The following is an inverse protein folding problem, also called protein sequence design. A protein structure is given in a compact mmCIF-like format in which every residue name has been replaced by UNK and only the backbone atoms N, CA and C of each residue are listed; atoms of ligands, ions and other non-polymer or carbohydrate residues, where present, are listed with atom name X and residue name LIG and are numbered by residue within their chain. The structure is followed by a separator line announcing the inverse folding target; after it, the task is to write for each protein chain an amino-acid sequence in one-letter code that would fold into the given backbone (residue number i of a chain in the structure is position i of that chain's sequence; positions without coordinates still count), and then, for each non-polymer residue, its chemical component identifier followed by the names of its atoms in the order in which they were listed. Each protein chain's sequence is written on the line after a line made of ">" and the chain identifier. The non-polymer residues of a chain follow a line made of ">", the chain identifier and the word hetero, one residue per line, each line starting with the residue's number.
data_IF_826323283238
#
_entry.id   IF_826323283238
#
_cell.length_a   1.000
_cell.length_b   1.000
_cell.length_c   1.000
_cell.angle_alpha   90.00
_cell.angle_beta   90.00
_cell.angle_gamma   90.00
#
_symmetry.space_group_name_H-M   'P 1'
#
loop_
_entity.id
_entity.type
_entity.pdbx_description
1 polymer ?
#
# COMPACT_ATOMS: atom_id res chain seq x y z
N UNK A 1 23.50 5.91 7.14
CA UNK A 1 22.27 5.49 6.90
C UNK A 1 21.64 7.10 6.08
N UNK A 2 20.84 6.87 5.00
CA UNK A 2 19.73 6.96 4.77
C UNK A 2 18.62 6.89 4.99
N UNK A 3 17.53 7.79 5.03
CA UNK A 3 16.71 7.90 5.04
C UNK A 3 15.74 7.64 3.91
N UNK A 4 14.88 6.40 3.88
CA UNK A 4 13.99 6.68 2.10
C UNK A 4 12.53 6.47 2.74
N UNK A 5 12.08 7.14 2.05
CA UNK A 5 10.59 7.42 2.30
C UNK A 5 10.00 6.72 0.71
N UNK A 6 9.42 5.35 0.97
CA UNK A 6 8.42 4.93 0.63
C UNK A 6 7.02 5.00 0.23
N UNK A 7 6.37 4.76 -0.95
CA UNK A 7 5.06 5.73 -0.88
C UNK A 7 4.13 4.70 -1.69
N UNK A 8 4.93 3.24 -2.06
CA UNK A 8 4.19 2.41 -3.26
C UNK A 8 4.58 0.92 -3.03
N UNK A 9 5.02 0.47 -3.81
CA UNK A 9 4.98 -1.68 -3.46
C UNK A 9 6.30 -1.23 -2.65
N UNK A 10 7.24 -1.04 -2.13
CA UNK A 10 8.15 -0.76 -1.06
C UNK A 10 7.31 -0.57 0.06
N UNK A 11 6.54 -0.42 0.67
CA UNK A 11 5.71 0.01 1.38
C UNK A 11 5.56 -1.91 1.96
N UNK A 12 5.61 -2.87 0.90
CA UNK A 12 5.43 -4.18 1.60
C UNK A 12 6.80 -4.36 2.34
N UNK A 13 6.35 -5.14 3.32
CA UNK A 13 7.71 -5.54 4.13
C UNK A 13 8.59 -6.53 3.56
N UNK A 14 7.34 -7.91 2.97
CA UNK A 14 8.33 -8.93 2.49
C UNK A 14 9.11 -8.43 1.47
N UNK A 15 8.48 -7.70 0.49
CA UNK A 15 9.13 -7.07 -0.97
C UNK A 15 10.47 -6.26 -0.73
N UNK A 16 10.19 -5.45 0.10
CA UNK A 16 11.50 -5.47 0.94
C UNK A 16 12.99 -5.84 1.26
N UNK A 17 11.94 -6.76 2.51
CA UNK A 17 13.58 -7.63 2.74
C UNK A 17 13.76 -8.62 1.83
N UNK A 18 13.03 -9.12 0.77
CA UNK A 18 13.38 -9.60 -0.25
C UNK A 18 14.61 -8.94 -1.49
N UNK A 19 14.20 -7.26 -1.89
CA UNK A 19 15.08 -6.80 -2.30
C UNK A 19 16.67 -6.45 -1.52
N UNK A 20 16.03 -6.10 -0.25
CA UNK A 20 17.58 -5.07 0.29
C UNK A 20 17.89 -6.06 1.61
N UNK A 21 17.59 -7.33 2.20
CA UNK A 21 17.76 -8.05 2.89
C UNK A 21 17.00 -7.67 4.31
N UNK A 22 17.91 -7.68 5.91
CA UNK A 22 17.11 -7.82 6.89
C UNK A 22 17.25 -6.67 7.40
N UNK A 23 16.29 -5.95 7.93
CA UNK A 23 15.99 -5.13 9.42
C UNK A 23 15.98 -3.51 8.62
N UNK A 24 15.47 -3.27 7.82
CA UNK A 24 15.06 -1.81 8.38
C UNK A 24 13.20 -1.69 8.72
N UNK A 25 13.12 -1.41 10.40
CA UNK A 25 11.66 -1.50 10.54
C UNK A 25 11.13 -0.03 9.77
N UNK A 26 10.39 -0.17 9.05
CA UNK A 26 9.76 1.28 8.44
C UNK A 26 8.95 2.08 9.77
N UNK A 27 9.13 2.95 9.76
CA UNK A 27 8.41 4.14 10.41
C UNK A 27 7.16 5.15 9.51
N UNK A 28 6.34 5.16 9.97
CA UNK A 28 4.78 5.80 9.28
C UNK A 28 5.46 7.30 9.46
N UNK A 29 5.05 7.82 8.20
CA UNK A 29 5.42 9.36 8.11
C UNK A 29 4.28 9.79 6.36
N UNK A 30 4.58 11.21 6.45
CA UNK A 30 3.52 11.57 5.65
C UNK A 30 4.35 13.12 5.14
N UNK A 31 4.43 13.07 3.68
CA UNK A 31 4.87 13.91 2.32
C UNK A 31 4.13 14.64 2.36
N UNK A 32 3.81 16.34 2.79
CA UNK A 32 3.06 17.18 2.33
C UNK A 32 3.19 17.87 1.08
N UNK A 33 2.44 18.59 0.11
CA UNK A 33 2.39 19.21 -0.69
C UNK A 33 2.53 18.05 -2.13
N UNK A 34 2.14 16.57 -1.58
CA UNK A 34 2.11 15.98 -2.97
C UNK A 34 1.23 15.17 -3.04
N UNK A 35 0.71 14.73 -4.32
CA UNK A 35 -0.36 13.60 -4.74
C UNK A 35 0.61 12.70 -4.92
N UNK A 36 -0.21 11.51 -4.55
CA UNK A 36 0.01 10.17 -5.37
C UNK A 36 -0.25 9.80 -6.71
N UNK A 37 -0.02 9.26 -7.37
CA UNK A 37 -0.36 9.41 -9.10
C UNK A 37 0.15 7.85 -9.38
N UNK A 38 -0.48 7.52 -10.39
CA UNK A 38 0.10 6.03 -11.07
C UNK A 38 0.37 6.40 -12.68
N UNK A 39 1.06 7.34 -12.58
CA UNK A 39 1.29 8.08 -14.26
C UNK A 39 2.85 7.38 -14.77
N UNK A 40 3.49 6.69 -14.17
CA UNK A 40 4.37 5.50 -14.73
C UNK A 40 4.34 4.30 -15.03
N UNK A 41 4.72 4.09 -16.69
CA UNK A 41 4.44 2.72 -17.00
C UNK A 41 6.05 1.79 -16.32
N UNK A 42 4.95 0.86 -15.91
CA UNK A 42 6.00 -0.47 -15.67
C UNK A 42 5.87 -1.32 -16.89
N UNK A 43 7.35 -1.62 -17.39
CA UNK A 43 7.15 -3.06 -18.26
C UNK A 43 7.10 -4.24 -17.49
N UNK A 44 7.99 -4.50 -16.51
CA UNK A 44 8.12 -5.86 -15.56
C UNK A 44 6.73 -6.09 -14.88
N UNK A 45 5.76 -4.87 -14.70
CA UNK A 45 4.66 -5.30 -13.92
C UNK A 45 3.02 -5.47 -14.79
N UNK A 46 3.32 -4.17 -16.14
CA UNK A 46 2.80 -4.17 -17.44
C UNK A 46 1.28 -3.17 -17.07
N UNK A 47 1.66 -2.58 -15.87
CA UNK A 47 0.60 -1.32 -15.41
C UNK A 47 1.27 0.28 -14.94
N UNK A 48 0.65 1.11 -15.09
CA UNK A 48 1.18 2.02 -14.04
C UNK A 48 1.67 1.87 -12.86
N UNK A 49 2.55 2.64 -12.14
CA UNK A 49 2.80 2.41 -11.00
C UNK A 49 3.11 3.41 -10.37
N UNK A 50 3.24 3.26 -8.57
CA UNK A 50 2.61 4.73 -7.88
C UNK A 50 4.37 6.01 -8.29
N UNK A 51 3.58 7.10 -8.22
CA UNK A 51 4.65 8.05 -8.28
C UNK A 51 3.92 9.28 -7.81
N UNK A 52 5.30 10.04 -7.23
CA UNK A 52 4.83 11.19 -6.91
C UNK A 52 4.35 12.36 -7.46
N UNK A 53 3.45 13.00 -7.44
CA UNK A 53 3.47 14.87 -8.07
C UNK A 53 3.77 15.75 -6.81
N UNK A 54 4.58 16.86 -7.09
CA UNK A 54 4.42 17.90 -6.05
C UNK A 54 3.67 19.20 -6.64
N UNK A 55 2.84 19.23 -5.29
CA UNK A 55 1.20 20.30 -6.17
C UNK A 55 1.60 21.52 -5.39
N UNK A 56 2.25 21.70 -4.21
CA UNK A 56 2.45 22.50 -3.28
C UNK A 56 1.22 23.04 -2.17
N UNK A 57 0.26 22.22 -2.29
CA UNK A 57 -0.57 22.80 -1.53
C UNK A 57 -0.82 21.28 -0.32
N UNK A 58 -0.57 22.24 1.07
CA UNK A 58 -0.37 21.69 2.20
C UNK A 58 -1.71 20.51 2.32
N UNK A 59 -2.82 20.47 1.94
CA UNK A 59 -3.66 19.31 2.27
C UNK A 59 -3.81 18.76 1.28
N UNK A 60 -2.42 18.36 0.17
CA UNK A 60 -1.85 17.18 -0.51
C UNK A 60 -1.26 16.18 0.17
N UNK A 61 -1.13 15.50 0.81
CA UNK A 61 -0.60 14.45 1.45
C UNK A 61 -0.61 13.41 1.15
N UNK A 62 0.67 12.20 1.09
CA UNK A 62 0.74 11.23 0.83
C UNK A 62 1.43 10.31 1.63
N UNK A 63 0.83 9.70 2.54
CA UNK A 63 1.03 9.04 3.38
C UNK A 63 2.06 7.82 2.96
N UNK A 64 3.30 7.16 3.93
CA UNK A 64 3.99 5.82 3.37
C UNK A 64 4.94 6.02 4.58
N UNK A 65 6.22 5.04 4.57
CA UNK A 65 7.04 5.21 5.58
C UNK A 65 8.35 5.42 4.87
N UNK A 66 9.46 5.44 6.21
CA UNK A 66 10.25 5.38 6.31
C UNK A 66 11.61 4.53 6.49
N UNK A 67 12.46 3.95 5.83
CA UNK A 67 12.85 3.01 5.93
C UNK A 67 15.03 3.87 6.33
N UNK A 68 15.28 3.30 6.58
CA UNK A 68 16.83 3.21 7.14
C UNK A 68 17.89 2.73 6.24
N UNK A 69 18.41 3.15 5.64
CA UNK A 69 19.03 2.04 4.25
C UNK A 69 20.72 2.42 4.61
N UNK A 70 21.98 1.02 4.55
CA UNK A 70 22.93 1.23 4.63
C UNK A 70 23.10 1.92 2.73
N UNK A 71 24.33 2.43 2.65
CA UNK A 71 24.95 2.73 1.07
C UNK A 71 24.75 1.50 -0.16
N UNK A 72 25.32 -0.21 0.75
CA UNK A 72 24.57 -1.03 -0.16
C UNK A 72 23.47 -1.61 -0.46
N UNK A 73 22.48 -1.28 1.16
CA UNK A 73 21.15 -1.42 0.71
C UNK A 73 20.15 -0.29 0.07
N UNK A 74 20.98 0.95 -0.38
CA UNK A 74 20.51 2.30 -1.02
C UNK A 74 21.17 1.26 -2.97
N UNK A 75 22.17 0.95 -3.26
CA UNK A 75 22.07 0.69 -4.53
C UNK A 75 21.78 -0.69 -4.78
N UNK A 76 21.74 -1.25 -4.03
CA UNK A 76 20.40 -2.39 -3.92
C UNK A 76 19.15 -1.71 -4.71
N UNK A 77 18.76 -1.12 -4.18
CA UNK A 77 17.29 -0.60 -4.49
C UNK A 77 17.07 0.34 -5.63
N UNK A 78 18.32 0.97 -5.75
CA UNK A 78 18.34 1.89 -7.22
C UNK A 78 18.21 0.89 -8.75
N UNK A 79 18.93 -0.73 -8.19
CA UNK A 79 18.55 -1.23 -9.58
C UNK A 79 17.00 -2.02 -9.60
N UNK A 80 16.47 -1.76 -8.57
CA UNK A 80 15.04 -2.27 -8.69
C UNK A 80 14.10 -1.10 -9.20
N UNK A 81 14.07 0.47 -8.95
CA UNK A 81 13.72 1.19 -9.21
C UNK A 81 14.25 1.51 -10.49
N UNK A 82 15.40 1.10 -11.30
CA UNK A 82 16.18 1.18 -12.40
C UNK A 82 16.75 2.93 -12.63
N UNK A 83 17.25 3.04 -11.55
CA UNK A 83 17.61 4.49 -11.63
C UNK A 83 19.07 3.86 -11.60
N UNK A 84 19.79 4.61 -12.13
CA UNK A 84 21.49 4.58 -12.13
C UNK A 84 21.60 5.87 -12.40
N UNK A 85 23.25 6.41 -11.18
CA UNK A 85 23.42 7.87 -11.22
C UNK A 85 24.21 7.91 -12.07
N UNK A 86 24.52 7.46 -13.03
CA UNK A 86 26.06 7.30 -13.61
C UNK A 86 25.18 7.92 -14.86
N UNK A 87 24.09 7.27 -15.31
CA UNK A 87 23.39 7.63 -16.37
C UNK A 87 21.76 7.52 -16.28
N UNK A 88 21.64 8.73 -15.70
CA UNK A 88 20.08 8.94 -15.28
C UNK A 88 19.14 9.25 -16.66
N UNK A 89 17.91 8.36 -16.41
CA UNK A 89 16.70 8.65 -17.40
C UNK A 89 15.69 9.60 -17.41
N UNK A 90 15.72 10.36 -18.03
CA UNK A 90 14.68 11.38 -17.88
C UNK A 90 13.03 10.94 -17.40
N UNK A 91 12.89 9.89 -18.44
CA UNK A 91 11.47 8.73 -18.05
C UNK A 91 11.72 7.83 -16.94
N UNK A 92 12.70 7.62 -16.10
CA UNK A 92 12.95 6.33 -15.08
C UNK A 92 13.06 7.29 -13.85
N UNK A 93 13.01 6.48 -12.36
CA UNK A 93 12.82 7.09 -11.20
C UNK A 93 14.40 7.87 -11.12
N UNK A 94 14.19 9.34 -10.33
CA UNK A 94 15.36 9.64 -9.88
C UNK A 94 15.01 9.65 -8.44
N UNK A 95 16.28 9.61 -7.98
CA UNK A 95 16.42 10.24 -6.12
C UNK A 95 16.45 11.27 -6.14
N UNK A 96 15.30 12.25 -5.45
CA UNK A 96 14.86 13.16 -4.87
C UNK A 96 15.15 13.56 -3.19
N UNK A 97 15.55 14.82 -2.68
CA UNK A 97 14.81 14.86 -1.74
C UNK A 97 14.00 15.33 -1.42
N UNK A 98 12.80 14.91 -0.25
CA UNK A 98 11.50 15.07 0.23
C UNK A 98 11.60 15.47 1.55
N UNK A 99 10.85 16.45 1.82
CA UNK A 99 10.77 17.15 3.21
C UNK A 99 9.54 16.51 3.98
N UNK A 100 9.45 15.72 4.96
CA UNK A 100 8.89 15.00 5.24
C UNK A 100 7.22 16.00 6.36
N UNK A 101 6.19 16.13 6.73
CA UNK A 101 5.32 16.81 7.81
C UNK A 101 6.56 17.04 8.91
N UNK A 102 7.53 16.08 9.75
CA UNK A 102 7.77 16.78 10.99
C UNK A 102 9.15 17.55 10.51
N UNK A 103 9.52 17.77 9.39
CA UNK A 103 10.52 18.70 8.88
C UNK A 103 11.77 17.44 8.72
N UNK A 104 11.81 16.35 8.77
CA UNK A 104 12.72 15.42 8.92
C UNK A 104 12.85 15.57 6.97
N UNK A 105 14.12 15.06 6.60
CA UNK A 105 14.23 14.68 4.96
C UNK A 105 14.87 13.52 4.88
N UNK A 106 14.30 13.00 3.84
CA UNK A 106 14.22 11.52 2.98
C UNK A 106 14.45 11.72 1.60
N UNK A 107 15.20 10.95 1.67
CA UNK A 107 15.35 9.96 -0.49
C UNK A 107 14.10 9.44 -0.39
N UNK A 108 13.48 9.95 -1.56
CA UNK A 108 12.15 8.80 -2.28
C UNK A 108 13.15 9.13 -4.20
N UNK A 109 12.53 7.76 -4.63
CA UNK A 109 12.62 7.80 -5.80
C UNK A 109 11.13 8.69 -6.81
N UNK A 110 11.70 9.88 -7.46
CA UNK A 110 10.58 9.90 -8.07
C UNK A 110 10.27 10.13 -9.83
N UNK A 111 9.52 9.93 -10.69
CA UNK A 111 9.62 10.04 -12.28
C UNK A 111 9.57 11.42 -12.50
N UNK A 112 9.98 12.43 -13.35
CA UNK A 112 10.22 13.69 -13.21
C UNK A 112 9.02 14.15 -14.35
N UNK A 113 9.50 13.33 -15.51
CA UNK A 113 8.77 13.40 -16.66
C UNK A 113 8.09 12.17 -17.29
N UNK A 114 7.39 12.55 -17.01
CA UNK A 114 6.00 11.08 -17.81
C UNK A 114 6.08 10.76 -19.07
N UNK A 115 6.56 10.00 -19.97
CA UNK A 115 5.68 9.70 -20.87
C UNK A 115 4.09 8.99 -20.79
N UNK A 116 3.73 10.06 -21.24
CA UNK A 116 1.96 9.63 -21.63
C UNK A 116 1.37 10.89 -21.47
N UNK A 117 0.03 11.20 -21.91
CA UNK A 117 -0.53 12.28 -22.20
C UNK A 117 -2.14 11.25 -21.79
N UNK A 118 -2.26 10.32 -20.77
CA UNK A 118 -3.44 9.68 -20.32
C UNK A 118 -2.69 9.10 -18.66
N UNK A 119 -3.90 9.14 -18.08
CA UNK A 119 -3.56 8.04 -16.59
C UNK A 119 -3.47 7.24 -16.75
N UNK A 120 -2.18 6.66 -16.47
CA UNK A 120 -2.09 5.39 -16.28
C UNK A 120 -2.60 4.42 -14.81
N UNK A 121 -3.09 3.41 -14.98
CA UNK A 121 -3.81 2.54 -13.88
C UNK A 121 -3.15 1.67 -13.61
N UNK A 122 -3.03 1.07 -12.35
CA UNK A 122 -2.62 0.47 -11.88
C UNK A 122 -3.28 -0.57 -11.92
N UNK A 123 -2.23 -1.94 -11.86
CA UNK A 123 -3.40 -3.58 -11.74
C UNK A 123 -3.63 -3.94 -10.24
N UNK A 124 -3.95 -4.51 -9.95
CA UNK A 124 -4.74 -5.32 -8.78
C UNK A 124 -3.35 -5.88 -7.90
N UNK A 125 -2.75 -6.93 -8.48
CA UNK A 125 -1.73 -7.19 -7.95
C UNK A 125 -0.28 -6.02 -7.64
N UNK A 126 -0.68 -5.19 -8.39
CA UNK A 126 0.39 -3.51 -8.01
C UNK A 126 -0.13 -3.41 -6.36
N UNK A 127 -1.29 -2.80 -6.10
CA UNK A 127 -2.26 -2.41 -5.80
C UNK A 127 -2.33 -3.18 -4.51
N UNK A 128 -2.11 -4.75 -4.37
CA UNK A 128 -2.02 -5.46 -3.35
C UNK A 128 -1.00 -5.02 -2.21
N UNK A 129 0.69 -5.01 -3.29
CA UNK A 129 2.10 -4.76 -2.36
C UNK A 129 1.72 -3.06 -1.64
N UNK A 130 0.86 -2.66 -2.03
CA UNK A 130 0.76 -0.68 -1.58
C UNK A 130 -0.22 -1.13 -0.06
N UNK A 131 -1.25 -1.87 -0.31
CA UNK A 131 -1.54 -2.71 0.95
C UNK A 131 -1.58 -3.08 1.94
N UNK A 132 -0.36 -4.17 1.80
CA UNK A 132 0.32 -4.99 2.62
C UNK A 132 1.12 -3.97 3.63
N UNK A 133 1.39 -2.34 3.02
CA UNK A 133 2.26 -1.14 3.50
C UNK A 133 2.12 -1.27 5.06
N UNK A 134 1.89 -1.88 5.98
CA UNK A 134 0.77 -1.72 6.85
C UNK A 134 1.39 -1.34 8.11
N UNK A 135 0.69 -0.28 8.61
CA UNK A 135 1.13 0.85 9.60
C UNK A 135 1.66 2.01 9.20
N UNK A 136 1.64 2.11 7.72
CA UNK A 136 2.30 3.25 6.86
C UNK A 136 1.02 4.51 7.09
N UNK A 137 -0.15 3.79 7.30
CA UNK A 137 -1.62 4.67 6.59
C UNK A 137 -2.18 4.74 7.92
N UNK A 138 -3.33 6.31 7.86
CA UNK A 138 -4.07 6.19 8.38
C UNK A 138 -5.40 5.51 8.11
N UNK A 139 -6.56 5.20 8.56
CA UNK A 139 -7.50 4.48 8.11
C UNK A 139 -8.38 5.07 7.34
N UNK A 140 -8.51 6.20 6.89
CA UNK A 140 -8.86 7.22 6.17
C UNK A 140 -7.94 7.36 4.41
N UNK A 141 -6.89 7.00 4.86
CA UNK A 141 -5.82 7.38 3.72
C UNK A 141 -6.07 5.72 2.84
N UNK A 142 -6.07 4.98 3.70
CA UNK A 142 -6.08 3.38 3.38
C UNK A 142 -7.37 3.05 2.88
N UNK A 143 -8.43 3.79 3.56
CA UNK A 143 -9.97 3.89 3.27
C UNK A 143 -10.28 4.13 1.46
N UNK A 144 -9.51 5.53 0.93
CA UNK A 144 -8.94 6.35 -0.24
C UNK A 144 -8.51 5.24 -1.17
N UNK A 145 -7.73 4.03 -0.89
CA UNK A 145 -6.59 3.45 -2.23
C UNK A 145 -7.93 2.72 -2.53
N UNK A 146 -8.68 2.01 -1.81
CA UNK A 146 -9.68 1.42 -2.56
C UNK A 146 -10.90 2.09 -3.40
N UNK A 147 -10.79 3.07 -3.64
CA UNK A 147 -11.81 4.12 -4.95
C UNK A 147 -10.57 4.37 -6.18
N UNK A 148 -9.30 3.90 -5.54
CA UNK A 148 -8.27 3.66 -6.96
C UNK A 148 -9.12 3.00 -8.39
N UNK A 149 -8.56 3.67 -9.84
CA UNK A 149 -9.70 3.19 -10.54
C UNK A 149 -8.12 2.02 -11.08
N UNK A 150 -8.12 0.49 -11.38
CA UNK A 150 -7.62 -0.26 -11.64
C UNK A 150 -7.93 -0.54 -13.52
N UNK A 151 -6.85 -0.93 -14.14
CA UNK A 151 -6.12 -1.62 -15.19
C UNK A 151 -7.59 -1.88 -15.88
N UNK A 152 -7.92 -2.97 -15.35
CA UNK A 152 -9.39 -3.96 -15.30
C UNK A 152 -10.59 -3.35 -15.31
N UNK A 153 -10.63 -1.91 -15.23
CA UNK A 153 -11.70 -0.83 -15.41
C UNK A 153 -13.02 -1.00 -14.59
N UNK A 154 -12.32 -1.69 -13.27
CA UNK A 154 -13.44 -1.11 -12.28
C UNK A 154 -12.21 -0.21 -11.43
N UNK A 155 -12.73 0.00 -9.47
CA UNK A 155 -12.46 0.42 -8.59
C UNK A 155 -11.58 -0.86 -8.13
N UNK A 156 -10.14 -0.56 -7.27
CA UNK A 156 -9.79 -1.66 -6.61
C UNK A 156 -10.71 -2.19 -5.66
N UNK A 157 -11.69 -1.84 -5.04
CA UNK A 157 -12.75 -2.39 -4.55
C UNK A 157 -13.66 -3.45 -4.75
N UNK A 158 -13.76 -3.42 -6.28
CA UNK A 158 -14.45 -4.28 -7.01
C UNK A 158 -14.17 -5.41 -7.46
N UNK A 159 -12.50 -5.70 -7.32
CA UNK A 159 -11.74 -6.84 -7.28
C UNK A 159 -10.74 -7.39 -5.85
N UNK A 160 -11.41 -6.71 -4.89
CA UNK A 160 -10.98 -6.95 -3.56
C UNK A 160 -10.91 -8.54 -3.35
N UNK A 161 -10.10 -9.62 -3.71
CA UNK A 161 -9.85 -10.78 -3.27
C UNK A 161 -10.31 -11.09 -1.51
N UNK A 162 -10.57 -12.30 -1.82
CA UNK A 162 -10.85 -13.26 -0.62
C UNK A 162 -9.86 -12.95 0.47
N UNK A 163 -8.37 -12.93 -0.12
CA UNK A 163 -7.32 -12.53 0.13
C UNK A 163 -7.06 -11.29 0.92
N UNK A 164 -7.80 -10.23 0.39
CA UNK A 164 -7.80 -8.89 1.07
C UNK A 164 -8.40 -8.59 2.67
N UNK A 165 -9.45 -9.66 2.69
CA UNK A 165 -10.36 -9.68 3.64
C UNK A 165 -9.51 -10.32 4.89
N UNK A 166 -8.88 -11.28 4.46
CA UNK A 166 -7.71 -12.52 5.12
C UNK A 166 -6.52 -11.67 5.97
N UNK A 167 -5.75 -10.66 4.90
CA UNK A 167 -4.72 -9.93 5.39
C UNK A 167 -5.31 -8.64 6.35
N UNK A 168 -6.42 -8.15 6.17
CA UNK A 168 -7.43 -7.16 6.91
C UNK A 168 -7.67 -7.77 8.41
N UNK A 169 -8.14 -9.28 8.49
CA UNK A 169 -8.45 -9.81 9.17
C UNK A 169 -7.03 -9.98 10.31
N UNK A 170 -6.37 -10.49 9.69
CA UNK A 170 -4.63 -10.65 10.33
C UNK A 170 -3.72 -9.88 10.85
N UNK A 171 -4.60 -8.75 10.40
CA UNK A 171 -3.61 -7.11 11.01
C UNK A 171 -5.03 -6.15 11.34
N UNK A 172 -5.74 -6.50 11.78
CA UNK A 172 -6.87 -5.91 12.63
C UNK A 172 -7.52 -4.81 12.11
N UNK A 173 -7.57 -4.44 10.92
CA UNK A 173 -8.23 -3.41 10.14
C UNK A 173 -9.44 -3.12 10.19
N UNK A 174 -9.63 -2.83 10.97
CA UNK A 174 -11.62 -2.76 11.46
C UNK A 174 -12.49 -1.98 9.55
N UNK A 175 -11.70 -0.93 9.07
CA UNK A 175 -12.36 -0.39 8.20
C UNK A 175 -12.78 -1.42 7.10
N UNK A 176 -11.15 -2.01 6.36
CA UNK A 176 -10.92 -2.71 5.47
C UNK A 176 -11.75 -4.28 5.53
N UNK A 177 -11.56 -4.54 6.74
CA UNK A 177 -12.61 -5.80 7.02
C UNK A 177 -13.97 -5.50 6.48
N UNK A 178 -14.72 -4.41 7.59
CA UNK A 178 -15.85 -4.04 6.86
C UNK A 178 -16.66 -3.51 5.54
N UNK A 179 -15.59 -3.15 5.11
CA UNK A 179 -15.58 -2.75 3.48
C UNK A 179 -15.97 -4.06 2.89
N UNK A 180 -14.69 -4.77 3.19
CA UNK A 180 -14.82 -6.03 2.32
C UNK A 180 -16.16 -7.33 2.64
N UNK A 181 -16.86 -6.89 3.68
CA UNK A 181 -17.62 -7.98 4.16
C UNK A 181 -18.90 -6.93 3.30
N UNK A 182 -19.48 -5.72 3.21
CA UNK A 182 -19.86 -5.10 2.31
C UNK A 182 -19.95 -5.49 1.18
N UNK A 183 -18.86 -5.64 0.57
CA UNK A 183 -18.76 -6.01 -0.99
C UNK A 183 -18.52 -7.81 -1.15
N UNK A 184 -19.89 -8.40 -0.30
CA UNK A 184 -19.74 -9.71 -0.88
C UNK A 184 -18.30 -10.84 -0.39
N UNK A 185 -17.58 -10.13 0.24
CA UNK A 185 -16.19 -11.56 1.06
C UNK A 185 -16.91 -12.07 1.75
N UNK A 186 -16.20 -13.02 2.45
CA UNK A 186 -17.35 -13.84 3.39
C UNK A 186 -15.90 -14.48 4.44
N UNK A 187 -16.35 -14.36 5.33
CA UNK A 187 -15.49 -14.94 6.39
C UNK A 187 -14.95 -16.27 6.14
N UNK A 188 -13.82 -16.80 6.33
CA UNK A 188 -13.53 -18.19 6.15
C UNK A 188 -13.40 -18.64 7.72
N UNK A 189 -13.34 -20.12 7.82
CA UNK A 189 -13.40 -20.70 9.11
C UNK A 189 -11.60 -20.32 9.71
N UNK A 190 -10.80 -20.26 9.05
CA UNK A 190 -9.22 -19.73 9.40
C UNK A 190 -9.54 -18.16 9.93
N UNK A 191 -10.59 -17.63 9.73
CA UNK A 191 -10.59 -15.88 9.70
C UNK A 191 -11.26 -16.03 11.24
N UNK A 192 -12.07 -17.08 11.26
CA UNK A 192 -13.28 -17.22 12.53
C UNK A 192 -12.11 -17.44 13.35
N UNK A 193 -11.77 -18.77 13.42
CA UNK A 193 -10.87 -18.94 14.52
C UNK A 193 -10.47 -18.06 14.84
N UNK A 194 -9.44 -17.17 13.79
CA UNK A 194 -8.73 -16.42 14.17
C UNK A 194 -9.28 -15.20 15.14
N UNK A 195 -10.06 -14.79 14.71
CA UNK A 195 -11.01 -13.73 15.26
C UNK A 195 -11.18 -13.83 16.78
N UNK A 196 -11.34 -15.09 16.87
CA UNK A 196 -12.31 -16.01 18.65
C UNK A 196 -11.13 -16.13 19.00
N UNK A 197 -9.68 -16.09 18.59
CA UNK A 197 -8.54 -16.27 19.69
C UNK A 197 -8.28 -14.94 20.41
N UNK A 198 -7.96 -15.91 22.07
CA UNK A 198 -7.41 -15.03 23.25
C UNK A 198 -7.08 -13.55 22.70
N UNK A 199 -5.55 -13.31 21.99
CA UNK A 199 -4.52 -13.16 21.52
C UNK A 199 -5.24 -11.77 20.51
N UNK A 200 -5.83 -12.06 19.63
CA UNK A 200 -6.38 -11.22 18.41
C UNK A 200 -7.79 -10.39 19.29
N UNK A 201 -8.29 -11.07 19.67
CA UNK A 201 -9.16 -10.40 20.69
C UNK A 201 -8.51 -9.15 21.63
N UNK A 202 -7.64 -9.43 22.59
CA UNK A 202 -6.93 -8.65 22.76
C UNK A 202 -6.62 -7.46 22.10
N UNK A 203 -5.89 -7.80 21.42
CA UNK A 203 -4.85 -6.88 20.00
C UNK A 203 -5.87 -5.98 19.10
N UNK A 204 -7.09 -6.16 18.92
CA UNK A 204 -7.93 -5.80 18.01
C UNK A 204 -9.58 -5.36 18.59
N UNK A 205 -9.69 -5.04 19.52
CA UNK A 205 -11.01 -5.12 20.69
C UNK A 205 -12.01 -4.19 19.46
N UNK A 206 -11.77 -3.20 18.90
CA UNK A 206 -12.85 -2.52 17.58
C UNK A 206 -12.89 -3.35 16.70
N UNK A 207 -11.97 -3.92 16.05
CA UNK A 207 -12.48 -4.87 14.90
C UNK A 207 -13.43 -6.14 15.14
N UNK A 208 -13.11 -6.44 16.75
CA UNK A 208 -14.00 -7.99 17.71
C UNK A 208 -15.26 -7.06 17.19
N UNK A 209 -15.36 -6.18 17.97
CA UNK A 209 -16.71 -5.32 17.96
C UNK A 209 -17.62 -4.76 16.52
N UNK A 210 -16.40 -4.62 15.76
CA UNK A 210 -17.70 -4.45 14.68
C UNK A 210 -17.68 -5.76 13.61
N UNK A 211 -17.33 -6.95 13.95
CA UNK A 211 -17.02 -8.37 13.41
C UNK A 211 -18.33 -9.24 13.99
N UNK A 212 -18.98 -8.46 15.30
CA UNK A 212 -19.87 -8.93 15.41
C UNK A 212 -21.12 -9.41 14.73
N UNK A 213 -21.82 -8.16 14.47
CA UNK A 213 -23.18 -8.91 13.70
C UNK A 213 -22.79 -9.67 12.14
N UNK A 214 -22.02 -9.50 11.32
CA UNK A 214 -21.47 -10.45 10.88
C UNK A 214 -20.78 -11.80 11.01
N UNK A 215 -20.31 -12.35 12.13
CA UNK A 215 -20.32 -13.75 13.05
C UNK A 215 -21.66 -14.36 13.69
N UNK A 216 -22.57 -13.42 14.36
CA UNK A 216 -23.74 -13.69 14.52
C UNK A 216 -25.35 -14.04 13.46
N UNK A 217 -24.65 -13.21 12.13
CA UNK A 217 -25.95 -14.10 11.13
C UNK A 217 -25.15 -15.48 10.64
N UNK A 218 -26.48 -16.20 10.89
CA UNK A 218 -26.61 -17.46 10.18
C UNK A 218 -26.36 -17.48 9.17
N UNK A 219 -25.39 -18.87 8.21
CA UNK A 219 -25.05 -19.15 7.66
C UNK A 219 -26.39 -19.56 6.45
N UNK A 220 -26.86 -18.31 5.69
CA UNK A 220 -27.58 -18.70 4.42
C UNK A 220 -27.57 -20.15 3.94
N UNK A 221 -28.94 -21.01 4.72
CA UNK A 221 -29.36 -21.85 3.72
C UNK A 221 -29.18 -21.97 2.32
N UNK A 222 -27.93 -22.82 1.99
CA UNK A 222 -28.07 -22.43 0.13
C UNK A 222 -29.58 -23.75 0.12
N UNK A 223 -30.71 -22.94 -0.63
CA UNK A 223 -31.25 -23.61 -0.94
C UNK A 223 -31.47 -24.57 -2.27
N UNK A 224 -30.86 -26.03 -2.00
CA UNK A 224 -30.85 -26.98 -3.18
C UNK A 224 -32.43 -26.93 -3.84
N UNK A 225 -32.25 -26.74 -5.34
CA UNK A 225 -32.54 -27.17 -6.29
C UNK A 225 -32.12 -27.60 -7.22
#
# INVERSE_FOLDING_TARGET
>A
MTAYFAYGSNLDAAQMQERVGCSTQATPAQLVGYKLVFDKFSLNRKCGVANLRYTGFETDIVEGAVYQLNAEQLTMLDRFEGYNPSKPSRFGYQRQNVTLRDGSIAESYIVPHTYLSLPLSPSVPYLQHLLKGINAFTPDYYGALFRLKVKEGGQLRDHLPQEYLEHCIECGKQIGILYALEKKASLTTEMINLIHSENYQKDNPRAVAALQPYLEAKPQAVASF
#
